data_IF_441007874737
#
_entry.id   IF_441007874737
#
_cell.length_a   1.000
_cell.length_b   1.000
_cell.length_c   1.000
_cell.angle_alpha   90.00
_cell.angle_beta   90.00
_cell.angle_gamma   90.00
#
_symmetry.space_group_name_H-M   'P 1'
#
loop_
_entity.id
_entity.type
_entity.pdbx_description
1 polymer ?
#
# COMPACT_ATOMS: atom_id res chain seq x y z
N UNK A 1 -3.12 -34.25 12.36
CA UNK A 1 -1.92 -33.38 12.33
C UNK A 1 -2.09 -32.03 11.69
N UNK A 2 -1.19 -31.16 11.55
CA UNK A 2 -1.63 -30.18 10.76
C UNK A 2 -1.24 -30.17 9.55
N UNK A 3 -2.08 -30.03 8.24
CA UNK A 3 -1.44 -29.64 7.13
C UNK A 3 -1.35 -28.31 6.57
N UNK A 4 0.04 -28.48 5.91
CA UNK A 4 -0.46 -26.94 5.36
C UNK A 4 0.02 -26.75 3.55
N UNK A 5 -0.77 -26.09 2.90
CA UNK A 5 -1.29 -26.03 1.51
C UNK A 5 -0.09 -25.17 0.79
N UNK A 6 0.59 -25.95 -0.25
CA UNK A 6 1.79 -25.36 -0.51
C UNK A 6 1.53 -25.57 -1.85
N UNK A 7 1.19 -24.27 -3.46
CA UNK A 7 0.94 -24.91 -4.69
C UNK A 7 0.11 -25.72 -5.05
N UNK A 8 -1.22 -25.47 -4.36
CA UNK A 8 -2.21 -26.34 -4.37
C UNK A 8 -1.96 -27.67 -4.11
N UNK A 9 -0.89 -28.37 -2.86
CA UNK A 9 -0.58 -29.49 -2.46
C UNK A 9 -0.59 -29.45 -1.03
N UNK A 10 -1.44 -30.38 -0.45
CA UNK A 10 -1.37 -30.29 1.25
C UNK A 10 -0.15 -31.22 1.21
N UNK A 11 0.51 -31.06 1.94
CA UNK A 11 1.34 -31.54 3.01
C UNK A 11 1.30 -31.92 4.41
N UNK A 12 1.69 -32.84 5.00
CA UNK A 12 1.46 -32.97 6.17
C UNK A 12 2.73 -32.29 6.49
N UNK A 13 2.53 -31.26 8.14
CA UNK A 13 3.55 -30.72 8.77
C UNK A 13 4.54 -31.69 9.42
N UNK A 14 4.03 -32.77 9.54
CA UNK A 14 4.98 -33.60 10.38
C UNK A 14 5.34 -34.83 9.89
N UNK A 15 5.26 -34.38 8.07
CA UNK A 15 5.97 -35.22 7.41
C UNK A 15 7.43 -34.58 6.39
N UNK A 16 7.24 -33.92 7.38
CA UNK A 16 8.55 -32.66 6.65
C UNK A 16 10.02 -32.73 7.29
N UNK A 17 10.98 -32.81 5.95
CA UNK A 17 12.12 -32.62 7.19
C UNK A 17 12.24 -31.19 7.89
N UNK A 18 13.41 -31.16 8.80
CA UNK A 18 13.66 -30.32 9.94
C UNK A 18 13.80 -29.23 9.15
N UNK A 19 14.70 -29.21 7.54
CA UNK A 19 14.98 -28.12 7.38
C UNK A 19 13.97 -27.77 6.54
N UNK A 20 13.40 -28.26 5.87
CA UNK A 20 11.79 -27.70 5.00
C UNK A 20 11.09 -26.79 6.16
N UNK A 21 10.75 -27.75 7.61
CA UNK A 21 9.98 -26.93 8.35
C UNK A 21 10.60 -25.34 8.69
N UNK A 22 12.11 -25.65 9.32
CA UNK A 22 12.56 -24.23 8.99
C UNK A 22 12.83 -22.99 8.37
N UNK A 23 12.23 -23.86 6.77
CA UNK A 23 12.06 -22.57 5.89
C UNK A 23 10.78 -22.32 5.92
N UNK A 24 9.60 -23.13 6.11
CA UNK A 24 8.63 -22.61 6.69
C UNK A 24 8.21 -21.66 7.36
N UNK A 25 8.70 -22.05 8.68
CA UNK A 25 8.78 -20.64 9.70
C UNK A 25 9.56 -19.67 9.48
N UNK A 26 11.03 -19.46 8.76
CA UNK A 26 11.09 -18.65 7.56
C UNK A 26 9.95 -17.39 7.26
N UNK A 27 9.32 -18.23 6.22
CA UNK A 27 8.25 -18.20 5.21
C UNK A 27 7.46 -17.22 5.87
N UNK A 28 6.56 -18.18 7.04
CA UNK A 28 5.55 -17.35 7.73
C UNK A 28 5.54 -16.19 8.62
N UNK A 29 7.28 -15.93 9.03
CA UNK A 29 7.83 -14.95 9.67
C UNK A 29 7.78 -13.34 8.30
N UNK A 30 8.41 -14.32 6.92
CA UNK A 30 8.53 -12.93 5.76
C UNK A 30 7.15 -12.60 6.00
N UNK A 31 6.60 -12.99 5.67
CA UNK A 31 4.74 -13.16 5.40
C UNK A 31 3.95 -11.92 6.17
N UNK A 32 3.72 -12.55 7.79
CA UNK A 32 3.81 -11.68 8.74
C UNK A 32 4.09 -10.22 8.48
N UNK A 33 5.90 -10.45 8.22
CA UNK A 33 5.89 -8.82 8.12
C UNK A 33 5.53 -8.20 6.80
N UNK A 34 5.25 -8.95 5.76
CA UNK A 34 4.65 -8.53 4.26
C UNK A 34 3.22 -8.02 4.64
N UNK A 35 2.39 -8.93 5.96
CA UNK A 35 0.91 -8.02 5.96
C UNK A 35 0.89 -6.45 6.59
N UNK A 36 2.21 -6.98 7.52
CA UNK A 36 2.07 -5.57 8.59
C UNK A 36 2.66 -4.44 7.75
N UNK A 37 3.35 -4.66 6.57
CA UNK A 37 3.48 -3.52 5.63
C UNK A 37 2.92 -2.76 4.65
N UNK A 38 2.35 -4.36 4.39
CA UNK A 38 0.54 -3.68 3.59
C UNK A 38 -0.34 -2.76 4.46
N UNK A 39 -0.49 -3.65 5.64
CA UNK A 39 -1.32 -2.51 6.73
C UNK A 39 -1.01 -0.67 6.66
N UNK A 40 0.04 -0.68 7.20
CA UNK A 40 1.13 0.99 7.24
C UNK A 40 0.69 1.34 6.37
N UNK A 41 1.45 0.51 4.78
CA UNK A 41 0.77 1.20 3.46
C UNK A 41 -0.57 1.81 3.18
N UNK A 42 -1.28 1.01 3.52
CA UNK A 42 -3.03 1.34 3.79
C UNK A 42 -3.15 2.73 4.45
N UNK A 43 -2.82 3.15 5.93
CA UNK A 43 -2.54 3.89 6.51
C UNK A 43 -1.98 5.17 5.96
N UNK A 44 -0.83 4.95 5.25
CA UNK A 44 -0.01 6.16 4.86
C UNK A 44 -0.58 6.64 3.47
N UNK A 45 -1.80 5.70 2.70
CA UNK A 45 -2.20 6.05 1.83
C UNK A 45 -3.25 6.46 2.11
N UNK A 46 -3.92 6.43 3.14
CA UNK A 46 -5.09 7.14 3.50
C UNK A 46 -4.73 8.73 3.76
N UNK A 47 -3.44 8.77 5.14
CA UNK A 47 -3.55 10.30 5.17
C UNK A 47 -2.64 11.20 4.29
N UNK A 48 -2.18 10.49 3.01
CA UNK A 48 -1.88 11.28 1.65
C UNK A 48 -2.57 11.91 1.42
N UNK A 49 -3.65 11.17 0.76
CA UNK A 49 -5.04 11.26 0.37
C UNK A 49 -5.85 12.56 1.10
N UNK A 50 -5.99 12.53 2.35
CA UNK A 50 -6.51 13.38 3.04
C UNK A 50 -5.64 14.53 3.04
N UNK A 51 -4.38 14.45 2.62
CA UNK A 51 -3.57 15.93 2.76
C UNK A 51 -3.63 16.21 1.31
N UNK A 52 -3.63 15.52 -0.26
CA UNK A 52 -3.90 16.14 -0.91
C UNK A 52 -5.32 16.93 -1.03
N UNK A 53 -6.54 16.30 -0.52
CA UNK A 53 -7.69 16.73 -0.25
C UNK A 53 -8.16 18.21 -0.09
N UNK A 54 -7.14 18.35 1.45
CA UNK A 54 -6.88 19.53 1.80
C UNK A 54 -5.99 20.73 1.03
N UNK A 55 -4.92 19.87 0.64
CA UNK A 55 -4.32 20.94 -0.57
C UNK A 55 -5.08 21.77 -1.29
N UNK A 56 -5.90 20.87 -2.23
CA UNK A 56 -6.74 20.97 -3.39
C UNK A 56 -7.84 22.38 -3.07
N UNK A 57 -7.97 22.09 -1.70
CA UNK A 57 -9.07 23.37 -1.14
C UNK A 57 -8.10 25.03 -0.95
N UNK A 58 -7.06 24.62 -1.33
CA UNK A 58 -5.90 25.81 -1.21
C UNK A 58 -5.44 26.39 -2.60
N UNK A 59 -5.86 25.24 -3.30
CA UNK A 59 -5.05 26.00 -4.97
C UNK A 59 -6.55 26.49 -5.76
N UNK A 60 -6.19 27.30 -6.13
CA UNK A 60 -6.95 28.27 -7.18
C UNK A 60 -8.02 27.30 -8.06
N UNK A 61 -8.59 27.08 -8.25
CA UNK A 61 -9.97 26.29 -9.70
C UNK A 61 -9.87 26.76 -10.83
N UNK A 62 -9.49 25.51 -11.78
CA UNK A 62 -9.11 25.50 -12.97
C UNK A 62 -9.61 27.63 -13.75
N UNK A 63 -11.06 27.72 -13.39
CA UNK A 63 -11.38 28.40 -14.07
C UNK A 63 -11.06 30.18 -13.19
N UNK A 64 -10.62 29.68 -12.26
CA UNK A 64 -9.61 31.40 -11.69
C UNK A 64 -7.80 31.19 -12.01
N UNK A 65 -7.85 29.98 -12.34
CA UNK A 65 -6.72 30.12 -12.83
C UNK A 65 -6.70 30.46 -14.47
N UNK A 66 -7.72 30.61 -15.37
CA UNK A 66 -7.66 31.07 -16.86
C UNK A 66 -7.92 32.25 -16.37
N UNK A 67 -8.91 33.38 -15.34
CA UNK A 67 -9.44 34.20 -15.24
C UNK A 67 -7.65 35.37 -15.13
N UNK A 68 -7.16 34.65 -14.15
CA UNK A 68 -5.40 35.34 -13.83
C UNK A 68 -4.82 35.28 -14.97
N UNK A 69 -4.96 34.47 -15.80
CA UNK A 69 -4.52 34.48 -17.10
C UNK A 69 -4.68 35.51 -17.70
N UNK A 70 -5.94 35.80 -17.94
CA UNK A 70 -6.39 36.32 -18.99
C UNK A 70 -6.54 37.96 -17.98
N UNK A 71 -6.13 38.14 -17.31
CA UNK A 71 -6.47 39.43 -16.32
C UNK A 71 -5.15 40.30 -16.70
N UNK A 72 -3.84 39.61 -16.93
CA UNK A 72 -2.55 40.13 -16.95
C UNK A 72 -2.15 41.07 -18.60
N UNK A 73 -3.10 40.71 -19.25
CA UNK A 73 -2.82 40.89 -20.74
C UNK A 73 -3.62 42.56 -21.13
N UNK A 74 -4.34 43.08 -20.34
CA UNK A 74 -5.07 44.00 -20.31
C UNK A 74 -4.70 45.69 -19.60
N UNK A 75 -4.08 45.25 -19.11
CA UNK A 75 -2.76 46.52 -18.41
C UNK A 75 -2.07 47.06 -19.94
N UNK A 76 -2.60 47.97 -20.69
CA UNK A 76 -1.93 49.02 -21.36
C UNK A 76 -2.50 50.38 -21.10
#
# INVERSE_FOLDING_TARGET
MPTIKIDDREFDTDSLSPEARQQLDMLIAAENRLRELQRDTALVQTARNAYLSALRAHLPTPLQQMQAAHGDTLKL
#
